data_IF_157131745245
#
_entry.id   IF_157131745245
#
_cell.length_a   1.000
_cell.length_b   1.000
_cell.length_c   1.000
_cell.angle_alpha   90.00
_cell.angle_beta   90.00
_cell.angle_gamma   90.00
#
_symmetry.space_group_name_H-M   'P 1'
#
loop_
_entity.id
_entity.type
_entity.pdbx_description
1 polymer ?
#
# COMPACT_ATOMS: atom_id res chain seq x y z
N UNK A 1 6.10 -14.25 0.45
CA UNK A 1 5.05 -13.36 0.53
C UNK A 1 4.39 -13.25 1.85
N UNK A 2 4.59 -13.14 2.79
CA UNK A 2 3.54 -12.81 4.06
C UNK A 2 1.73 -12.69 3.37
N UNK A 3 0.89 -13.27 3.84
CA UNK A 3 -0.47 -13.10 3.27
C UNK A 3 -0.89 -11.92 4.27
N UNK A 4 -1.49 -11.06 4.32
CA UNK A 4 -2.30 -10.07 5.14
C UNK A 4 -3.15 -9.04 4.41
N UNK A 5 -3.30 -8.07 5.08
CA UNK A 5 -4.37 -6.79 4.38
C UNK A 5 -2.74 -5.24 4.71
N UNK A 6 -3.26 -4.87 3.55
CA UNK A 6 -2.49 -3.73 3.29
C UNK A 6 -3.90 -2.68 3.82
N UNK A 7 -3.66 -1.87 4.66
CA UNK A 7 -4.59 -0.90 5.12
C UNK A 7 -4.19 0.50 4.96
N UNK A 8 -4.99 1.46 4.88
CA UNK A 8 -4.97 2.84 4.46
C UNK A 8 -5.95 3.37 5.83
N UNK A 9 -5.68 3.98 6.77
CA UNK A 9 -6.41 4.82 7.78
C UNK A 9 -6.38 5.43 8.02
N UNK A 10 -7.51 6.46 8.29
CA UNK A 10 -7.54 7.96 8.27
C UNK A 10 -7.05 7.91 9.78
N UNK A 11 -6.29 8.90 10.40
CA UNK A 11 -5.85 8.86 12.08
C UNK A 11 -6.54 10.27 12.30
N UNK A 12 -6.71 10.70 13.58
CA UNK A 12 -6.72 12.06 14.50
C UNK A 12 -5.74 12.79 13.78
N UNK A 13 -6.63 14.16 13.24
CA UNK A 13 -5.74 15.56 13.37
C UNK A 13 -5.14 15.32 11.11
N UNK A 14 -6.34 14.67 11.02
CA UNK A 14 -6.73 14.58 9.15
C UNK A 14 -5.00 13.79 8.73
N UNK A 15 -4.39 12.74 9.64
CA UNK A 15 -2.78 12.08 9.10
C UNK A 15 -3.70 10.37 8.70
N UNK A 16 -3.22 10.25 7.39
CA UNK A 16 -3.09 8.88 6.89
C UNK A 16 -1.81 7.59 7.28
N UNK A 17 -2.19 6.60 7.81
CA UNK A 17 -1.44 5.73 8.17
C UNK A 17 -1.71 4.82 6.92
N UNK A 18 -0.52 3.85 6.48
CA UNK A 18 -0.59 2.79 5.89
C UNK A 18 0.21 1.76 6.89
N UNK A 19 -0.79 0.48 6.68
CA UNK A 19 -0.11 -0.41 7.77
C UNK A 19 -0.44 -1.99 6.54
N UNK A 20 0.37 -2.64 7.29
CA UNK A 20 0.49 -4.01 6.42
C UNK A 20 0.02 -4.86 7.95
N UNK A 21 -0.97 -5.72 8.00
CA UNK A 21 -1.73 -6.40 8.91
C UNK A 21 -1.29 -8.23 8.39
N UNK A 22 -0.39 -8.58 9.18
CA UNK A 22 0.08 -10.18 8.12
C UNK A 22 -1.16 -11.10 9.49
N UNK A 23 -1.72 -12.30 8.32
CA UNK A 23 -2.03 -13.75 8.61
C UNK A 23 -2.02 -13.70 10.62
N UNK A 24 -0.55 -13.32 11.01
CA UNK A 24 -0.27 -13.39 12.55
C UNK A 24 -0.77 -12.67 13.44
N UNK A 25 -1.67 -11.66 12.92
CA UNK A 25 -2.31 -10.60 13.73
C UNK A 25 -1.10 -9.84 14.03
N UNK A 26 0.13 -9.44 13.43
CA UNK A 26 0.78 -8.65 13.82
C UNK A 26 0.80 -7.66 12.57
N UNK A 27 1.01 -6.52 13.03
CA UNK A 27 0.56 -5.29 12.21
C UNK A 27 1.70 -4.15 12.41
N UNK A 28 2.27 -4.57 11.47
CA UNK A 28 3.66 -3.46 11.03
C UNK A 28 3.07 -1.93 10.06
N UNK A 29 3.62 -0.89 10.63
CA UNK A 29 3.42 0.41 9.80
C UNK A 29 4.63 0.59 9.02
N UNK A 30 4.34 0.61 7.91
CA UNK A 30 4.80 1.28 7.02
C UNK A 30 5.23 2.71 6.70
N UNK A 31 4.46 3.62 6.99
CA UNK A 31 3.97 4.92 6.55
C UNK A 31 3.21 5.69 7.96
N UNK A 32 3.68 7.06 8.13
CA UNK A 32 2.32 7.93 8.47
C UNK A 32 2.43 9.40 7.67
N UNK A 33 0.85 9.57 7.44
CA UNK A 33 1.45 10.84 6.24
C UNK A 33 0.57 11.45 7.20
N UNK A 34 1.04 13.39 7.34
CA UNK A 34 0.33 14.15 8.13
C UNK A 34 0.45 15.49 7.81
N UNK A 35 -0.68 16.08 7.81
CA UNK A 35 -1.07 17.32 6.78
C UNK A 35 0.07 18.69 7.40
N UNK A 36 1.03 18.16 7.96
CA UNK A 36 1.92 19.41 8.27
C UNK A 36 3.20 19.15 7.13
N UNK A 37 3.73 20.42 7.13
CA UNK A 37 5.03 20.65 5.64
C UNK A 37 5.95 19.35 5.34
N UNK A 38 5.61 18.32 5.86
CA UNK A 38 6.67 17.65 5.41
C UNK A 38 6.27 16.11 4.94
N UNK A 39 5.08 16.02 4.25
CA UNK A 39 4.70 15.00 4.04
C UNK A 39 5.57 14.26 2.69
N UNK A 40 5.86 13.00 3.14
CA UNK A 40 7.19 11.71 2.28
C UNK A 40 5.71 11.61 1.35
N UNK A 41 6.18 12.21 -0.18
CA UNK A 41 5.62 11.66 -1.27
C UNK A 41 5.77 10.38 -1.23
N UNK A 42 4.05 9.26 -1.58
CA UNK A 42 4.17 7.85 -1.98
C UNK A 42 3.82 7.76 -3.65
N UNK A 43 4.39 6.81 -3.72
CA UNK A 43 3.75 7.05 -5.08
C UNK A 43 3.91 5.02 -5.25
N UNK A 44 2.66 5.10 -6.05
CA UNK A 44 2.28 3.34 -6.28
C UNK A 44 2.88 3.37 -7.67
N UNK A 45 3.13 2.09 -8.08
CA UNK A 45 3.73 1.80 -9.33
C UNK A 45 3.29 0.42 -10.26
N UNK A 46 2.75 -0.01 -11.08
CA UNK A 46 2.60 -1.18 -11.31
C UNK A 46 4.12 -1.92 -11.89
N UNK A 47 3.78 -3.14 -11.74
CA UNK A 47 5.17 -3.94 -12.27
C UNK A 47 4.72 -4.16 -13.36
N UNK A 48 5.27 -4.10 -14.36
CA UNK A 48 4.96 -4.51 -16.00
C UNK A 48 5.19 -5.72 -16.35
N UNK A 49 6.45 -6.38 -15.61
CA UNK A 49 6.77 -7.83 -15.68
C UNK A 49 5.96 -8.87 -15.54
N UNK A 50 4.83 -8.48 -14.42
CA UNK A 50 4.00 -9.51 -13.74
C UNK A 50 2.77 -9.06 -14.96
N UNK A 51 2.41 -10.41 -15.45
CA UNK A 51 1.59 -10.43 -16.65
C UNK A 51 0.00 -10.67 -16.04
N UNK A 52 -0.37 -10.88 -15.03
CA UNK A 52 -1.19 -10.57 -13.85
C UNK A 52 -2.28 -9.42 -13.52
N UNK A 53 -1.37 -8.72 -14.02
CA UNK A 53 -1.74 -7.18 -13.45
C UNK A 53 -1.66 -6.71 -11.81
N UNK A 54 -1.46 -7.69 -11.09
CA UNK A 54 -1.90 -7.41 -9.85
C UNK A 54 -0.39 -7.04 -8.76
N UNK A 55 0.71 -6.82 -9.59
CA UNK A 55 1.95 -6.55 -8.55
C UNK A 55 2.33 -5.22 -8.75
N UNK A 56 2.58 -4.64 -7.77
CA UNK A 56 2.46 -3.21 -7.54
C UNK A 56 3.61 -3.26 -6.66
N UNK A 57 4.52 -1.95 -6.24
CA UNK A 57 5.43 -1.12 -5.44
C UNK A 57 5.11 0.32 -5.05
N UNK A 58 5.15 0.26 -3.90
CA UNK A 58 5.09 1.30 -3.16
C UNK A 58 6.72 2.17 -2.69
N UNK A 59 6.53 3.37 -3.47
CA UNK A 59 7.80 3.89 -3.49
C UNK A 59 8.23 5.16 -2.15
N UNK A 60 8.57 5.42 -1.12
CA UNK A 60 8.86 6.37 -0.46
C UNK A 60 9.42 7.67 -1.04
N UNK A 61 9.46 8.72 -0.72
CA UNK A 61 10.43 9.77 -0.94
C UNK A 61 11.65 9.52 -0.08
N UNK A 62 12.01 9.15 0.87
CA UNK A 62 12.82 8.38 1.81
C UNK A 62 14.08 7.46 0.77
N UNK A 63 13.38 6.56 -0.61
CA UNK A 63 14.08 5.54 -0.61
C UNK A 63 13.75 4.25 -0.59
N UNK A 64 12.55 4.03 0.46
CA UNK A 64 12.38 2.88 1.16
C UNK A 64 10.92 2.15 -0.14
N UNK A 65 11.47 0.84 -0.51
CA UNK A 65 10.27 0.61 -1.58
C UNK A 65 9.85 -1.04 -0.87
N UNK A 66 8.60 -0.97 -0.90
CA UNK A 66 7.69 -2.03 -0.63
C UNK A 66 7.00 -2.75 -1.96
N UNK A 67 7.14 -4.24 -1.94
CA UNK A 67 6.43 -4.72 -3.12
C UNK A 67 5.11 -5.66 -2.73
N UNK A 68 4.03 -5.27 -3.51
CA UNK A 68 3.12 -6.39 -2.96
C UNK A 68 2.56 -6.85 -4.06
N UNK A 69 1.81 -7.77 -3.98
CA UNK A 69 0.55 -8.77 -4.99
C UNK A 69 -0.72 -8.74 -4.47
N UNK A 70 -1.73 -8.44 -5.47
CA UNK A 70 -3.19 -7.87 -4.82
C UNK A 70 -3.82 -9.79 -4.89
N UNK A 71 -4.11 -10.41 -4.03
CA UNK A 71 -4.59 -12.02 -3.68
C UNK A 71 -6.03 -11.90 -3.90
N UNK A 72 -6.67 -10.46 -4.00
CA UNK A 72 -8.06 -10.49 -4.12
C UNK A 72 -8.69 -11.56 -5.46
N UNK A 73 -9.84 -12.13 -5.43
CA UNK A 73 -10.08 -13.33 -5.85
C UNK A 73 -10.64 -13.08 -7.33
N UNK A 74 -11.50 -11.03 -7.33
CA UNK A 74 -12.20 -10.40 -7.60
C UNK A 74 -10.62 -10.08 -8.69
N UNK A 75 -10.56 -10.25 -10.18
CA UNK A 75 -9.57 -9.72 -10.73
C UNK A 75 -9.80 -7.84 -10.87
N UNK A 76 -11.15 -7.65 -11.30
CA UNK A 76 -11.47 -6.03 -11.50
C UNK A 76 -11.92 -5.05 -10.13
N UNK A 77 -12.14 -6.31 -9.14
CA UNK A 77 -12.15 -5.70 -7.68
C UNK A 77 -10.61 -5.32 -7.31
N UNK A 78 -9.76 -6.17 -7.49
CA UNK A 78 -8.15 -5.93 -7.04
C UNK A 78 -7.47 -5.08 -7.69
N UNK A 79 -8.11 -4.55 -9.76
CA UNK A 79 -7.67 -3.61 -10.11
C UNK A 79 -8.18 -2.27 -9.56
N UNK A 80 -9.43 -2.20 -8.99
CA UNK A 80 -10.06 -1.10 -8.59
C UNK A 80 -9.20 -0.86 -7.55
N UNK A 81 -9.00 -1.61 -6.33
CA UNK A 81 -8.04 -1.38 -5.26
C UNK A 81 -6.55 -0.64 -5.50
N UNK A 82 -6.71 -1.28 -6.35
CA UNK A 82 -4.85 -0.75 -6.52
C UNK A 82 -5.14 1.30 -7.46
N UNK A 83 -5.85 1.11 -8.19
CA UNK A 83 -7.23 2.69 -8.82
C UNK A 83 -7.08 3.16 -8.07
N UNK A 84 -7.62 2.82 -6.57
CA UNK A 84 -7.99 3.85 -5.59
C UNK A 84 -6.57 4.21 -5.03
N UNK A 85 -5.24 3.38 -4.81
CA UNK A 85 -3.98 3.90 -4.28
C UNK A 85 -3.42 5.52 -5.33
N UNK A 86 -3.45 5.28 -6.17
CA UNK A 86 -3.12 6.18 -7.62
C UNK A 86 -3.27 7.55 -7.00
#
# INVERSE_FOLDING_TARGET
MRKGDLNLTLLPASGLRLSFIGDDGNTERLLTLSSKTHCPAVEVHEIPADSSGRSFNLKISDGRVFYFWCSEKSKLLGIELLAKMY
#
